data_IF_585711234397
#
_entry.id   IF_585711234397
#
_cell.length_a   1.000
_cell.length_b   1.000
_cell.length_c   1.000
_cell.angle_alpha   90.00
_cell.angle_beta   90.00
_cell.angle_gamma   90.00
#
_symmetry.space_group_name_H-M   'P 1'
#
loop_
_entity.id
_entity.type
_entity.pdbx_description
1 polymer ?
#
# COMPACT_ATOMS: atom_id res chain seq x y z
N UNK A 1 -45.61 22.43 48.51
CA UNK A 1 -44.47 22.61 47.85
C UNK A 1 -44.27 24.00 46.94
N UNK A 2 -43.18 24.51 47.64
CA UNK A 2 -42.44 25.61 46.63
C UNK A 2 -42.64 25.78 45.09
N UNK A 3 -43.29 26.92 44.80
CA UNK A 3 -43.72 27.04 43.06
C UNK A 3 -42.24 26.69 42.28
N UNK A 4 -40.98 27.64 43.03
CA UNK A 4 -39.76 27.50 42.83
C UNK A 4 -39.08 26.32 42.35
N UNK A 5 -39.17 25.19 43.46
CA UNK A 5 -38.99 23.95 43.65
C UNK A 5 -39.47 23.43 42.38
N UNK A 6 -40.80 23.05 41.99
CA UNK A 6 -41.52 22.93 41.14
C UNK A 6 -40.76 22.94 39.55
N UNK A 7 -40.63 24.44 39.29
CA UNK A 7 -40.34 24.67 38.19
C UNK A 7 -38.60 24.17 38.03
N UNK A 8 -37.83 24.62 38.96
CA UNK A 8 -36.15 23.77 38.96
C UNK A 8 -36.62 21.79 38.37
N UNK A 9 -37.08 21.56 38.75
CA UNK A 9 -37.45 19.79 38.75
C UNK A 9 -38.25 19.86 37.16
N UNK A 10 -39.12 20.59 36.60
CA UNK A 10 -39.62 20.42 35.16
C UNK A 10 -38.26 21.07 34.41
N UNK A 11 -37.21 22.16 34.87
CA UNK A 11 -36.76 22.18 34.06
C UNK A 11 -35.19 21.02 33.99
N UNK A 12 -35.11 20.49 34.97
CA UNK A 12 -33.93 19.71 35.35
C UNK A 12 -34.45 18.23 34.23
N UNK A 13 -35.88 17.80 34.68
CA UNK A 13 -36.58 17.00 33.75
C UNK A 13 -35.99 17.05 31.94
N UNK A 14 -36.62 18.30 31.76
CA UNK A 14 -36.25 18.86 30.29
C UNK A 14 -35.12 18.28 30.34
N UNK A 15 -34.16 18.85 30.73
CA UNK A 15 -32.39 18.96 30.10
C UNK A 15 -32.33 17.76 30.38
N UNK A 16 -32.51 16.88 31.22
CA UNK A 16 -32.32 15.31 31.15
C UNK A 16 -32.59 14.81 29.96
N UNK A 17 -33.94 14.92 29.27
CA UNK A 17 -34.75 14.53 28.07
C UNK A 17 -33.79 15.17 27.05
N UNK A 18 -33.49 16.21 26.73
CA UNK A 18 -32.69 16.94 26.02
C UNK A 18 -31.51 16.21 25.76
N UNK A 19 -30.84 15.91 26.96
CA UNK A 19 -29.06 15.50 27.05
C UNK A 19 -29.19 13.94 26.20
N UNK A 20 -30.44 13.13 27.13
CA UNK A 20 -30.62 11.64 26.33
C UNK A 20 -30.76 11.76 24.91
N UNK A 21 -31.51 12.95 24.00
CA UNK A 21 -31.38 12.76 23.08
C UNK A 21 -29.99 13.31 21.83
N UNK A 22 -29.27 13.95 22.45
CA UNK A 22 -28.42 14.09 22.35
C UNK A 22 -27.17 12.76 22.68
N UNK A 23 -27.11 12.02 23.33
CA UNK A 23 -26.44 11.11 23.01
C UNK A 23 -26.84 10.21 22.51
N UNK A 24 -28.53 9.82 22.16
CA UNK A 24 -28.88 9.45 20.67
C UNK A 24 -28.64 9.32 19.96
N UNK A 25 -28.38 10.72 19.08
CA UNK A 25 -28.24 11.00 18.12
C UNK A 25 -26.19 11.00 18.05
N UNK A 26 -25.61 11.28 19.18
CA UNK A 26 -24.37 10.78 18.93
C UNK A 26 -23.83 9.60 18.58
N UNK A 27 -25.14 8.65 19.39
CA UNK A 27 -24.73 6.96 19.13
C UNK A 27 -24.98 6.50 17.52
N UNK A 28 -26.21 7.47 16.85
CA UNK A 28 -26.01 7.20 15.45
C UNK A 28 -25.11 7.63 14.62
N UNK A 29 -24.81 9.11 15.00
CA UNK A 29 -23.94 9.52 14.46
C UNK A 29 -21.97 8.72 14.06
N UNK A 30 -21.78 7.96 15.07
CA UNK A 30 -20.75 7.37 15.35
C UNK A 30 -20.79 6.21 14.46
N UNK A 31 -22.10 5.17 13.81
CA UNK A 31 -22.84 4.53 13.48
C UNK A 31 -22.32 4.78 11.94
N UNK A 32 -23.11 5.88 11.54
CA UNK A 32 -22.78 6.53 10.33
C UNK A 32 -20.90 6.70 9.57
N UNK A 33 -20.65 7.08 11.13
CA UNK A 33 -19.26 7.20 10.50
C UNK A 33 -18.05 6.30 10.44
N UNK A 34 -18.79 4.78 11.16
CA UNK A 34 -17.70 3.66 11.36
C UNK A 34 -18.18 2.96 9.66
N UNK A 35 -19.60 2.88 9.50
CA UNK A 35 -19.79 2.87 8.08
C UNK A 35 -19.15 3.36 7.03
N UNK A 36 -19.41 4.79 7.11
CA UNK A 36 -18.65 5.57 5.86
C UNK A 36 -16.85 5.10 5.79
N UNK A 37 -16.39 5.36 7.20
CA UNK A 37 -15.06 4.54 6.97
C UNK A 37 -15.16 3.30 6.54
N UNK A 38 -15.66 2.36 6.62
CA UNK A 38 -15.38 1.22 6.39
C UNK A 38 -15.55 0.89 4.75
N UNK A 39 -16.22 1.87 3.99
CA UNK A 39 -16.77 1.92 2.82
C UNK A 39 -15.82 2.57 1.99
N UNK A 40 -15.26 3.30 2.82
CA UNK A 40 -13.96 4.69 2.53
C UNK A 40 -12.77 3.64 1.78
N UNK A 41 -12.69 2.36 3.05
CA UNK A 41 -11.48 1.59 3.19
C UNK A 41 -12.00 0.65 2.18
N UNK A 42 -12.89 0.02 1.29
CA UNK A 42 -13.35 -0.59 0.76
C UNK A 42 -12.86 -0.20 -0.65
N UNK A 43 -13.69 0.98 -0.70
CA UNK A 43 -13.89 1.37 -1.67
C UNK A 43 -12.18 1.91 -2.33
N UNK A 44 -11.33 1.93 -1.36
CA UNK A 44 -9.79 2.68 -1.54
C UNK A 44 -9.26 1.57 -1.90
N UNK A 45 -9.69 0.34 -0.92
CA UNK A 45 -8.75 -0.64 -1.57
C UNK A 45 -9.16 -1.67 -3.00
N UNK A 46 -10.23 -1.39 -3.51
CA UNK A 46 -10.94 -2.14 -4.39
C UNK A 46 -10.11 -1.00 -5.56
N UNK A 47 -9.94 0.44 -5.76
CA UNK A 47 -8.93 1.09 -6.81
C UNK A 47 -8.00 0.77 -6.49
N UNK A 48 -7.35 0.67 -5.19
CA UNK A 48 -6.05 -0.13 -5.36
C UNK A 48 -5.57 -0.90 -6.25
N UNK A 49 -6.13 -2.39 -6.14
CA UNK A 49 -6.08 -3.49 -6.53
C UNK A 49 -6.93 -3.88 -8.44
N UNK A 50 -7.77 -2.54 -8.80
CA UNK A 50 -7.74 -2.38 -10.17
C UNK A 50 -6.72 -2.05 -10.67
N UNK A 51 -6.10 -0.80 -9.94
CA UNK A 51 -4.69 -0.11 -10.79
C UNK A 51 -3.72 -0.85 -10.93
N UNK A 52 -3.18 -1.77 -9.66
CA UNK A 52 -2.52 -2.89 -9.94
C UNK A 52 -2.57 -4.08 -10.93
N UNK A 53 -3.73 -3.97 -11.60
CA UNK A 53 -4.49 -4.91 -12.33
C UNK A 53 -3.98 -4.84 -13.20
N UNK A 54 -4.19 -3.51 -13.48
CA UNK A 54 -4.38 -2.73 -14.75
C UNK A 54 -2.68 -2.76 -15.56
N UNK A 55 -2.07 -1.89 -14.03
CA UNK A 55 -0.50 -1.98 -14.23
C UNK A 55 0.30 -3.36 -14.77
N UNK A 56 -0.47 -4.48 -14.14
CA UNK A 56 -0.08 -5.97 -14.45
C UNK A 56 -0.13 -6.46 -15.78
N UNK A 57 -1.47 -5.98 -16.34
CA UNK A 57 -1.96 -6.14 -17.55
C UNK A 57 -1.02 -5.63 -18.86
N UNK A 58 -0.53 -4.17 -18.57
CA UNK A 58 -0.14 -3.21 -19.05
C UNK A 58 1.79 -3.54 -19.60
N UNK A 59 1.88 -4.10 -18.68
CA UNK A 59 3.25 -4.80 -19.04
C UNK A 59 3.48 -6.13 -19.28
N UNK A 60 2.15 -6.82 -19.30
CA UNK A 60 2.45 -8.35 -19.68
C UNK A 60 2.30 -7.69 -21.14
N UNK A 61 1.26 -6.79 -21.73
CA UNK A 61 0.49 -6.47 -23.47
C UNK A 61 2.21 -5.99 -24.26
N UNK A 62 2.81 -5.14 -23.00
CA UNK A 62 3.64 -4.29 -23.56
C UNK A 62 5.49 -5.12 -23.69
N UNK A 63 5.33 -6.40 -22.81
CA UNK A 63 6.32 -7.03 -22.88
C UNK A 63 6.66 -8.39 -23.86
N UNK A 64 8.06 -8.03 -24.81
CA UNK A 64 8.23 -9.24 -25.03
C UNK A 64 8.94 -10.45 -24.98
N UNK A 65 9.23 -11.85 -25.58
CA UNK A 65 9.79 -12.53 -24.78
C UNK A 65 11.23 -12.35 -24.72
N UNK A 66 11.86 -11.77 -25.63
CA UNK A 66 13.04 -11.15 -25.82
C UNK A 66 13.99 -10.12 -24.41
N UNK A 67 12.47 -9.37 -24.32
CA UNK A 67 12.69 -8.21 -23.80
C UNK A 67 12.23 -8.88 -21.94
N UNK A 68 11.71 -9.69 -21.93
CA UNK A 68 11.73 -11.19 -20.40
C UNK A 68 12.54 -11.59 -20.15
N UNK A 69 13.57 -12.32 -21.37
CA UNK A 69 14.85 -13.07 -21.11
C UNK A 69 16.06 -11.85 -21.28
N UNK A 70 16.13 -10.85 -21.80
CA UNK A 70 16.98 -9.80 -20.92
C UNK A 70 16.86 -9.40 -19.49
N UNK A 71 15.53 -9.14 -19.46
CA UNK A 71 15.39 -8.90 -17.95
C UNK A 71 15.42 -9.95 -16.77
N UNK A 72 15.90 -11.69 -17.17
CA UNK A 72 16.68 -12.29 -16.62
C UNK A 72 17.77 -12.04 -16.59
N UNK A 73 18.70 -11.63 -17.42
CA UNK A 73 20.05 -11.29 -17.30
C UNK A 73 20.53 -10.34 -16.44
N UNK A 74 20.10 -9.29 -16.75
CA UNK A 74 20.09 -8.06 -15.91
C UNK A 74 19.70 -6.46 -16.49
N UNK A 75 19.43 -5.68 -15.81
CA UNK A 75 19.46 -3.92 -16.21
C UNK A 75 20.31 -3.43 -17.99
N UNK A 76 21.33 -4.15 -17.87
CA UNK A 76 22.39 -3.88 -18.22
C UNK A 76 22.25 -4.10 -19.94
N UNK A 77 21.19 -5.48 -20.22
CA UNK A 77 21.10 -5.64 -21.36
C UNK A 77 19.63 -5.50 -22.12
N UNK A 78 19.06 -4.57 -21.12
CA UNK A 78 18.22 -3.89 -21.85
C UNK A 78 18.19 -2.67 -23.00
N UNK A 79 18.14 -2.80 -23.92
CA UNK A 79 17.46 -1.31 -24.76
C UNK A 79 16.85 -0.07 -24.10
N UNK A 80 17.13 1.17 -24.59
CA UNK A 80 16.37 2.27 -24.09
C UNK A 80 14.61 2.12 -23.82
N UNK A 81 13.86 1.72 -25.22
CA UNK A 81 12.71 1.49 -24.53
C UNK A 81 12.61 0.34 -23.52
N UNK A 82 13.64 -1.49 -23.59
CA UNK A 82 12.74 -1.90 -22.77
C UNK A 82 13.13 -1.54 -21.13
N UNK A 83 14.08 -0.18 -21.21
CA UNK A 83 14.77 0.08 -19.52
C UNK A 83 13.03 0.75 -19.23
N UNK A 84 12.74 1.76 -20.30
CA UNK A 84 11.24 2.29 -19.81
C UNK A 84 10.45 1.61 -19.69
N UNK A 85 10.10 0.47 -20.41
CA UNK A 85 9.10 -0.20 -20.32
C UNK A 85 8.86 -1.14 -19.05
N UNK A 86 10.41 -1.32 -18.16
CA UNK A 86 10.81 -1.85 -17.22
C UNK A 86 10.23 -1.07 -15.91
N UNK A 87 11.10 0.22 -16.31
CA UNK A 87 11.29 1.47 -15.64
C UNK A 87 9.83 1.99 -14.52
N UNK A 88 8.78 2.22 -15.56
CA UNK A 88 7.64 2.45 -15.88
C UNK A 88 6.58 1.28 -14.82
N UNK A 89 7.11 -0.21 -14.97
CA UNK A 89 6.34 -1.14 -14.12
C UNK A 89 6.74 -0.70 -12.74
N UNK A 90 7.68 -1.04 -12.77
CA UNK A 90 8.49 -0.87 -11.19
C UNK A 90 7.70 0.59 -10.49
N UNK A 91 7.70 1.54 -11.02
CA UNK A 91 7.69 3.19 -10.70
C UNK A 91 6.31 2.48 -10.31
N UNK A 92 5.46 2.48 -11.24
CA UNK A 92 3.73 2.36 -10.90
C UNK A 92 3.19 1.60 -9.83
N UNK A 93 4.14 0.36 -9.51
CA UNK A 93 3.88 -0.34 -8.46
C UNK A 93 4.60 0.44 -7.27
N UNK A 94 5.90 0.78 -7.51
CA UNK A 94 6.03 1.41 -6.12
C UNK A 94 5.73 2.59 -5.58
N UNK A 95 5.06 3.14 -6.66
CA UNK A 95 4.01 4.86 -5.84
C UNK A 95 2.83 3.89 -5.22
N UNK A 96 2.14 3.27 -5.93
CA UNK A 96 1.15 2.37 -5.61
C UNK A 96 1.29 2.20 -3.72
N UNK A 97 2.35 0.88 -3.44
CA UNK A 97 3.05 0.54 -2.26
C UNK A 97 3.20 0.98 -1.24
N UNK A 98 4.19 2.72 -1.79
CA UNK A 98 4.59 3.71 -0.52
C UNK A 98 3.44 4.46 -0.36
N UNK A 99 2.22 4.48 -0.98
CA UNK A 99 1.04 5.26 -0.90
C UNK A 99 0.37 4.29 0.12
N UNK A 100 0.15 3.13 0.14
CA UNK A 100 -0.40 2.37 0.68
C UNK A 100 0.23 1.91 2.20
N UNK A 101 1.56 1.79 2.00
CA UNK A 101 2.61 2.05 2.66
C UNK A 101 1.99 3.15 3.88
N UNK A 102 1.99 4.17 3.64
CA UNK A 102 1.87 5.51 4.41
C UNK A 102 0.98 6.00 4.75
N UNK A 103 -0.50 5.05 4.36
CA UNK A 103 -1.81 4.74 5.32
C UNK A 103 -2.11 3.94 6.01
N UNK A 104 -0.90 2.87 6.17
CA UNK A 104 -1.15 2.12 7.45
C UNK A 104 -1.70 1.10 6.82
N UNK A 105 -1.76 0.81 5.66
CA UNK A 105 -2.60 -0.30 4.73
C UNK A 105 -2.38 -1.14 5.33
N UNK A 106 -3.61 -2.01 6.44
CA UNK A 106 -2.82 -3.71 6.65
C UNK A 106 -1.82 -3.62 8.05
N UNK A 107 -2.42 -2.57 8.25
CA UNK A 107 -1.15 -2.27 9.67
C UNK A 107 -0.13 -2.27 9.51
N UNK A 108 0.57 -1.68 8.22
CA UNK A 108 1.92 -1.65 7.92
C UNK A 108 2.56 -2.77 8.38
N UNK A 109 1.81 -3.94 7.20
CA UNK A 109 2.91 -5.67 7.71
C UNK A 109 3.78 -5.50 6.44
N UNK A 110 4.74 -6.08 6.88
CA UNK A 110 6.23 -6.02 6.23
C UNK A 110 5.75 -7.41 4.96
N UNK A 111 5.51 -8.11 5.46
CA UNK A 111 4.92 -9.46 4.75
C UNK A 111 4.15 -9.03 3.65
N UNK A 112 3.15 -7.89 3.77
CA UNK A 112 2.71 -7.50 2.25
C UNK A 112 3.35 -7.24 1.54
N UNK A 113 3.96 -5.96 1.90
CA UNK A 113 5.12 -5.17 1.38
C UNK A 113 6.12 -5.98 0.24
N UNK A 114 6.40 -7.54 1.31
CA UNK A 114 7.56 -7.95 0.88
C UNK A 114 7.16 -8.89 -0.51
N UNK A 115 5.91 -9.38 -0.38
CA UNK A 115 4.88 -10.19 -1.30
C UNK A 115 5.05 -9.32 -2.61
N UNK A 116 4.49 -8.35 -2.51
CA UNK A 116 4.26 -7.31 -3.13
C UNK A 116 5.44 -7.02 -4.49
N UNK A 117 6.61 -6.24 -3.83
CA UNK A 117 7.42 -6.39 -4.20
C UNK A 117 7.89 -7.63 -5.26
N UNK A 118 8.68 -8.57 -4.35
CA UNK A 118 9.01 -9.71 -5.03
C UNK A 118 7.95 -10.45 -6.07
N UNK A 119 6.21 -10.48 -5.89
CA UNK A 119 6.03 -11.03 -7.16
C UNK A 119 5.42 -9.91 -8.20
N UNK A 120 4.87 -9.08 -7.74
CA UNK A 120 3.87 -7.97 -8.87
C UNK A 120 5.25 -6.78 -9.39
N UNK A 121 6.03 -6.34 -8.44
CA UNK A 121 7.00 -5.82 -9.18
C UNK A 121 8.18 -6.97 -9.94
N UNK A 122 8.06 -8.03 -9.71
CA UNK A 122 8.68 -8.72 -10.67
C UNK A 122 10.02 -9.10 -10.12
N UNK A 123 10.65 -8.80 -8.84
CA UNK A 123 11.47 -8.69 -8.15
C UNK A 123 12.70 -10.69 -8.02
N UNK A 124 11.15 -11.15 -7.49
CA UNK A 124 11.69 -12.74 -7.85
C UNK A 124 12.24 -13.17 -8.85
N UNK A 125 11.77 -12.93 -10.09
CA UNK A 125 11.44 -13.71 -11.19
C UNK A 125 12.68 -13.01 -12.12
N UNK A 126 13.02 -11.73 -11.96
CA UNK A 126 13.76 -10.78 -12.73
C UNK A 126 15.11 -9.88 -12.34
N UNK A 127 16.14 -10.34 -12.81
CA UNK A 127 17.33 -10.10 -11.87
C UNK A 127 17.48 -8.44 -12.91
N UNK A 128 17.07 -7.83 -13.82
CA UNK A 128 16.93 -6.10 -14.09
C UNK A 128 16.22 -5.82 -13.27
N UNK A 129 14.86 -6.33 -13.04
CA UNK A 129 13.64 -5.63 -11.62
C UNK A 129 14.65 -5.53 -10.02
N UNK A 130 15.27 -6.49 -10.03
CA UNK A 130 16.15 -5.96 -8.56
C UNK A 130 17.25 -4.86 -8.76
N UNK A 131 18.14 -4.87 -10.22
CA UNK A 131 18.58 -3.60 -10.49
C UNK A 131 18.15 -2.32 -10.78
N UNK A 132 16.86 -2.32 -11.17
CA UNK A 132 15.98 -1.39 -10.91
C UNK A 132 15.63 -0.69 -9.95
N UNK A 133 15.22 -1.58 -8.97
CA UNK A 133 14.78 -1.67 -7.45
C UNK A 133 16.36 -0.88 -6.61
N UNK A 134 17.84 -1.15 -6.72
CA UNK A 134 18.42 -0.73 -6.59
C UNK A 134 18.90 0.76 -7.14
N UNK A 135 18.84 0.82 -8.30
CA UNK A 135 19.44 2.34 -9.20
C UNK A 135 18.39 3.03 -8.16
N UNK A 136 16.81 2.74 -7.81
CA UNK A 136 15.75 3.80 -7.55
C UNK A 136 15.84 3.83 -5.81
N UNK A 137 15.86 2.55 -5.41
CA UNK A 137 16.43 3.15 -3.67
C UNK A 137 17.46 3.87 -3.57
N UNK A 138 18.66 3.47 -4.14
CA UNK A 138 19.68 4.55 -4.03
C UNK A 138 19.90 6.01 -4.30
N UNK A 139 18.59 6.39 -5.24
CA UNK A 139 18.66 7.72 -5.80
C UNK A 139 17.61 8.20 -4.67
N UNK A 140 16.94 7.91 -3.66
CA UNK A 140 15.82 8.31 -2.49
C UNK A 140 16.31 7.85 -1.37
N UNK A 141 17.49 7.19 -1.08
CA UNK A 141 17.79 6.75 0.13
C UNK A 141 18.47 8.02 1.03
N UNK A 142 18.19 8.29 2.41
CA UNK A 142 18.39 9.61 2.71
C UNK A 142 17.68 10.57 2.28
N UNK A 143 16.92 10.78 1.34
CA UNK A 143 16.56 12.40 0.99
C UNK A 143 15.28 12.42 2.24
N UNK A 144 14.46 11.68 2.74
CA UNK A 144 13.95 11.75 3.67
C UNK A 144 12.06 11.84 2.80
N UNK A 145 12.27 11.34 1.54
CA UNK A 145 10.62 11.09 0.65
C UNK A 145 10.29 9.52 1.13
N UNK A 146 11.22 8.77 1.51
CA UNK A 146 10.59 7.57 1.80
C UNK A 146 11.20 6.69 3.14
N UNK A 147 10.01 6.20 3.59
CA UNK A 147 10.01 5.58 4.62
C UNK A 147 11.05 4.46 4.84
N UNK A 148 12.63 4.91 5.63
CA UNK A 148 13.50 3.33 5.50
C UNK A 148 13.35 2.10 5.80
N UNK A 149 11.69 1.86 6.65
CA UNK A 149 12.08 0.26 7.03
C UNK A 149 11.27 -0.17 5.24
N UNK A 150 10.01 0.81 4.57
CA UNK A 150 10.14 0.55 3.18
C UNK A 150 11.48 0.26 2.42
N UNK A 151 12.35 1.22 2.72
CA UNK A 151 13.74 0.82 1.71
C UNK A 151 14.36 -0.39 2.26
N UNK A 152 14.01 -0.78 3.48
CA UNK A 152 14.76 -2.07 4.03
C UNK A 152 14.31 -3.22 3.42
N UNK A 153 12.75 -3.49 3.70
CA UNK A 153 11.76 -4.41 2.94
C UNK A 153 12.16 -4.95 1.48
N UNK A 154 12.47 -3.77 0.76
CA UNK A 154 12.83 -4.43 -0.43
C UNK A 154 14.30 -4.85 -1.24
N UNK A 155 15.27 -4.18 0.06
CA UNK A 155 16.37 -4.72 -0.10
C UNK A 155 16.86 -6.20 0.48
N UNK A 156 15.93 -6.85 1.58
CA UNK A 156 15.60 -7.86 1.85
C UNK A 156 14.96 -8.98 0.45
N UNK A 157 14.43 -8.32 -0.05
CA UNK A 157 13.82 -9.01 -1.19
C UNK A 157 15.03 -9.73 -2.07
N UNK A 158 15.72 -8.49 -2.54
CA UNK A 158 17.42 -8.68 -3.38
C UNK A 158 17.69 -9.32 -2.53
N UNK A 159 18.04 -9.79 -1.43
CA UNK A 159 19.29 -10.27 -0.82
C UNK A 159 18.25 -11.93 -0.64
N UNK A 160 17.64 -12.24 -0.77
CA UNK A 160 17.16 -13.07 -0.13
C UNK A 160 16.91 -14.34 -1.23
N UNK A 161 16.49 -13.99 -2.84
CA UNK A 161 17.03 -14.76 -3.93
C UNK A 161 18.25 -14.32 -4.81
N UNK A 162 19.65 -14.03 -3.78
CA UNK A 162 20.89 -13.73 -4.08
C UNK A 162 21.29 -15.22 -3.35
N UNK A 163 20.65 -15.39 -1.88
CA UNK A 163 20.95 -16.55 -1.47
C UNK A 163 20.30 -17.40 -1.40
N UNK A 164 19.07 -17.67 -2.36
CA UNK A 164 18.51 -18.98 -2.49
C UNK A 164 19.21 -19.70 -4.23
N UNK A 165 20.16 -18.56 -4.67
CA UNK A 165 20.67 -19.05 -6.02
C UNK A 165 22.06 -19.01 -5.63
N UNK A 166 22.61 -19.25 -3.92
CA UNK A 166 24.04 -19.30 -3.65
C UNK A 166 23.62 -20.77 -3.15
N UNK A 167 22.76 -20.96 -2.23
CA UNK A 167 22.46 -22.43 -1.95
C UNK A 167 22.24 -23.42 -2.59
N UNK A 168 21.53 -22.99 -3.92
CA UNK A 168 21.27 -24.23 -4.96
C UNK A 168 20.00 -25.02 -4.89
N UNK A 169 18.96 -24.50 -5.84
CA UNK A 169 18.15 -25.64 -5.71
C UNK A 169 18.72 -26.83 -6.09
N UNK A 170 18.77 -28.04 -5.08
CA UNK A 170 18.97 -29.01 -4.56
C UNK A 170 17.11 -29.45 -4.38
N UNK A 171 16.76 -29.97 -6.35
CA UNK A 171 15.77 -30.32 -6.30
C UNK A 171 15.69 -30.67 -8.10
#
# INVERSE_FOLDING_TARGET
MDLLVLAQLVTGIATLVVATVLIWQMIIQKKALDIAHNDADANMSLQAMESRSEQIRWFAENSTPELLQKLKKGYEYLNDKEKEIASSHHQNISQVLATEWRLGRLGKNPEYLRYTMGHHMKMNEYKGMRDIWKITSSSVKGTGLVEKQYIEVGDQVCEEISEKKLTGDKF
#
